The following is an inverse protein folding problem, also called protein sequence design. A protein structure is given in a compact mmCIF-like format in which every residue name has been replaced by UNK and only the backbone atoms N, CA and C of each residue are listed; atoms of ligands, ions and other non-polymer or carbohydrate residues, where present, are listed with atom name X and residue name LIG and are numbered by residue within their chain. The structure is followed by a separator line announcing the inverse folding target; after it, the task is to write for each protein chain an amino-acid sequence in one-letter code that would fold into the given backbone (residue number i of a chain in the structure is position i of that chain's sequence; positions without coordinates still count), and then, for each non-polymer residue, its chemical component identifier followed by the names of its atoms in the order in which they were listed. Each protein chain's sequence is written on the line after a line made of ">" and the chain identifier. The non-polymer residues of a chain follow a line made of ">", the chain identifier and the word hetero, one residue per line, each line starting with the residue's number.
data_IF_756879066599
#
_entry.id   IF_756879066599
#
_cell.length_a   1.000
_cell.length_b   1.000
_cell.length_c   1.000
_cell.angle_alpha   90.00
_cell.angle_beta   90.00
_cell.angle_gamma   90.00
#
_symmetry.space_group_name_H-M   'P 1'
#
loop_
_entity.id
_entity.type
_entity.pdbx_description
1 polymer ?
#
# COMPACT_ATOMS: atom_id res chain seq x y z
N UNK A 1 -2.57 -23.00 9.29
CA UNK A 1 -1.78 -21.60 10.16
C UNK A 1 -1.48 -22.06 11.44
N UNK A 2 -0.39 -22.02 11.86
CA UNK A 2 -0.63 -21.37 14.11
C UNK A 2 -0.35 -20.16 13.94
N UNK A 3 -0.80 -19.32 14.94
CA UNK A 3 -0.08 -18.18 15.46
C UNK A 3 0.83 -17.95 15.95
N UNK A 4 1.54 -18.99 15.59
CA UNK A 4 3.24 -18.81 16.06
C UNK A 4 4.18 -18.60 14.63
N UNK A 5 3.39 -19.05 13.59
CA UNK A 5 3.49 -18.98 12.17
C UNK A 5 3.17 -17.22 12.06
N UNK A 6 2.12 -16.71 12.12
CA UNK A 6 2.39 -15.45 12.35
C UNK A 6 2.98 -14.31 13.18
N UNK A 7 3.50 -14.71 14.29
CA UNK A 7 4.07 -14.00 15.33
C UNK A 7 5.40 -13.62 14.65
N UNK A 8 5.87 -14.99 14.03
CA UNK A 8 7.27 -15.42 13.71
C UNK A 8 7.38 -13.98 12.08
N UNK A 9 6.32 -14.09 11.03
CA UNK A 9 6.22 -13.32 10.10
C UNK A 9 5.85 -11.87 10.91
N UNK A 10 5.19 -11.48 11.76
CA UNK A 10 5.47 -10.04 12.83
C UNK A 10 6.47 -9.53 12.88
N UNK A 11 7.32 -10.74 13.50
CA UNK A 11 8.66 -10.02 13.63
C UNK A 11 9.52 -9.84 12.35
N UNK A 12 9.91 -10.65 11.85
CA UNK A 12 10.07 -10.35 10.31
C UNK A 12 9.82 -9.10 9.44
N UNK A 13 8.56 -9.07 9.68
CA UNK A 13 8.42 -7.76 8.98
C UNK A 13 8.85 -6.52 9.35
N UNK A 14 8.27 -6.77 10.30
CA UNK A 14 8.77 -5.19 11.68
C UNK A 14 10.55 -5.17 11.77
N UNK A 15 10.95 -5.94 11.71
CA UNK A 15 12.50 -6.03 11.45
C UNK A 15 13.32 -5.65 10.22
N UNK A 16 12.51 -5.91 8.82
CA UNK A 16 12.47 -5.83 7.61
C UNK A 16 12.84 -4.29 7.48
N UNK A 17 11.60 -3.87 8.24
CA UNK A 17 11.23 -2.23 8.17
C UNK A 17 12.65 -1.20 8.68
N UNK A 18 12.80 -1.96 9.92
CA UNK A 18 14.14 -1.24 10.93
C UNK A 18 15.13 -1.04 10.09
N UNK A 19 15.57 -2.26 9.44
CA UNK A 19 16.34 -2.90 8.91
C UNK A 19 16.78 -1.51 7.61
N UNK A 20 15.72 -2.27 7.00
CA UNK A 20 15.96 -1.16 5.09
C UNK A 20 16.30 0.07 5.32
N UNK A 21 15.18 0.76 5.99
CA UNK A 21 15.09 1.93 6.19
C UNK A 21 16.34 2.87 7.37
N UNK A 22 16.18 2.12 8.35
CA UNK A 22 16.87 2.93 9.29
C UNK A 22 18.66 2.32 9.47
N UNK A 23 19.02 0.99 9.38
CA UNK A 23 20.36 0.82 9.23
C UNK A 23 21.35 1.60 7.81
N UNK A 24 22.76 1.62 8.40
CA UNK A 24 23.06 2.84 6.93
C UNK A 24 24.56 2.30 7.11
N UNK A 25 24.76 0.85 6.90
CA UNK A 25 25.69 0.15 6.67
C UNK A 25 25.86 0.24 4.68
N UNK A 26 26.50 0.14 4.56
CA UNK A 26 26.87 -0.19 3.19
C UNK A 26 26.13 -1.29 2.26
N UNK A 27 26.55 -2.54 3.06
CA UNK A 27 25.90 -3.84 2.66
C UNK A 27 24.24 -3.70 2.29
N UNK A 28 23.28 -3.01 3.07
CA UNK A 28 22.46 -2.70 3.33
C UNK A 28 22.14 -1.66 2.24
N UNK A 29 22.76 -1.20 1.72
CA UNK A 29 22.62 0.09 0.49
C UNK A 29 22.53 -0.67 -1.05
N UNK A 30 22.95 -1.76 -1.30
CA UNK A 30 23.14 -2.46 -2.74
C UNK A 30 22.56 -3.74 -2.45
N UNK A 31 21.95 -4.15 -0.86
CA UNK A 31 21.08 -5.79 -1.49
C UNK A 31 19.80 -5.53 -2.11
N UNK A 32 19.70 -6.60 -2.43
CA UNK A 32 18.51 -6.95 -3.31
C UNK A 32 17.07 -7.42 -2.56
N UNK A 33 16.48 -5.68 -1.64
CA UNK A 33 15.19 -6.00 -0.90
C UNK A 33 14.22 -6.01 -0.98
N UNK A 34 14.25 -6.79 -3.01
CA UNK A 34 12.57 -7.42 -3.28
C UNK A 34 12.91 -8.74 -2.49
N UNK A 35 14.21 -9.43 -3.18
CA UNK A 35 14.84 -10.85 -3.03
C UNK A 35 14.79 -11.00 -1.40
N UNK A 36 15.81 -10.40 -0.75
CA UNK A 36 15.60 -10.40 0.75
C UNK A 36 14.24 -10.23 1.17
N UNK A 37 13.13 -9.58 1.03
CA UNK A 37 11.85 -9.48 1.47
C UNK A 37 11.46 -11.07 1.52
N UNK A 38 11.30 -11.77 0.22
CA UNK A 38 10.96 -13.12 -0.48
C UNK A 38 11.56 -13.94 1.03
N UNK A 39 12.91 -14.11 0.57
CA UNK A 39 13.91 -14.99 1.27
C UNK A 39 13.76 -15.04 2.87
N UNK A 40 13.10 -14.07 3.52
CA UNK A 40 13.28 -13.52 4.93
C UNK A 40 11.83 -14.11 5.37
N UNK A 41 10.78 -13.51 4.35
CA UNK A 41 9.09 -13.91 4.39
C UNK A 41 9.64 -15.93 4.52
N UNK A 42 10.21 -16.48 3.51
CA UNK A 42 10.06 -17.94 3.91
C UNK A 42 11.40 -18.21 4.95
N UNK A 43 12.49 -18.05 5.36
CA UNK A 43 13.13 -18.69 6.44
C UNK A 43 12.06 -18.19 8.23
N UNK A 44 11.35 -17.24 8.11
CA UNK A 44 10.69 -17.06 9.09
C UNK A 44 9.22 -17.74 9.49
N UNK A 45 8.98 -18.02 8.46
CA UNK A 45 7.69 -19.05 8.50
C UNK A 45 7.81 -20.40 8.69
N UNK A 46 9.21 -20.83 8.69
CA UNK A 46 10.33 -22.55 8.76
C UNK A 46 10.62 -22.69 10.03
N UNK A 47 10.77 -20.94 10.88
CA UNK A 47 10.84 -21.28 12.00
C UNK A 47 9.71 -21.65 13.11
N UNK A 48 9.71 -22.87 13.92
CA UNK A 48 9.03 -22.83 14.51
C UNK A 48 9.39 -23.04 16.26
N UNK A 49 10.50 -22.43 16.98
CA UNK A 49 10.52 -21.67 17.93
C UNK A 49 11.01 -20.37 17.79
N UNK A 50 11.08 -19.57 18.52
CA UNK A 50 11.51 -18.28 19.20
C UNK A 50 13.09 -18.42 19.12
N UNK A 51 13.89 -19.28 19.03
CA UNK A 51 15.09 -19.39 18.73
C UNK A 51 15.77 -19.88 17.26
N UNK A 52 14.52 -20.49 17.04
CA UNK A 52 14.41 -20.57 15.19
C UNK A 52 14.59 -19.49 14.87
N UNK A 53 13.64 -19.16 15.07
CA UNK A 53 13.32 -17.45 14.35
C UNK A 53 14.49 -16.25 14.34
N UNK A 54 14.83 -16.75 15.69
CA UNK A 54 16.21 -15.14 15.93
C UNK A 54 17.32 -15.99 15.27
N UNK A 55 17.59 -17.31 15.17
CA UNK A 55 18.54 -17.89 13.84
C UNK A 55 18.39 -17.54 13.09
N UNK A 56 16.86 -17.66 12.66
CA UNK A 56 16.71 -17.50 10.83
C UNK A 56 16.78 -15.70 10.35
N UNK A 57 16.32 -15.05 11.63
CA UNK A 57 16.55 -13.45 11.13
C UNK A 57 17.76 -13.17 11.41
N UNK A 58 18.88 -13.42 11.76
CA UNK A 58 20.19 -13.13 11.98
C UNK A 58 20.91 -13.98 10.92
N UNK A 59 20.85 -14.62 10.47
CA UNK A 59 21.36 -15.27 8.86
C UNK A 59 20.57 -14.75 7.82
N UNK A 60 19.62 -13.61 7.64
CA UNK A 60 19.01 -12.89 6.56
C UNK A 60 19.64 -11.73 7.02
N UNK A 61 19.64 -11.26 7.89
CA UNK A 61 19.88 -10.15 8.42
C UNK A 61 21.50 -9.10 9.20
N UNK A 62 22.05 -10.10 9.75
CA UNK A 62 23.41 -10.01 10.48
C UNK A 62 24.72 -9.43 8.70
N UNK A 63 24.14 -10.49 7.75
CA UNK A 63 25.25 -9.54 6.75
C UNK A 63 24.95 -8.31 5.87
N UNK A 64 23.78 -7.58 6.40
CA UNK A 64 23.51 -6.49 5.72
C UNK A 64 23.43 -5.75 6.88
N UNK A 65 23.62 -6.16 8.37
CA UNK A 65 23.24 -5.46 9.12
C UNK A 65 24.08 -5.55 10.33
N UNK A 66 25.51 -5.77 10.30
CA UNK A 66 26.48 -6.84 10.99
C UNK A 66 26.67 -6.42 12.72
N UNK A 67 25.68 -4.83 13.24
CA UNK A 67 25.81 -4.36 14.37
C UNK A 67 24.39 -4.70 14.64
N UNK A 68 23.45 -5.52 13.98
CA UNK A 68 22.07 -5.59 14.59
C UNK A 68 22.47 -6.93 15.82
N UNK A 69 21.84 -6.47 16.80
CA UNK A 69 21.72 -7.72 17.62
C UNK A 69 19.94 -7.95 17.95
N UNK A 70 19.67 -9.02 17.97
CA UNK A 70 18.55 -10.23 18.49
C UNK A 70 18.73 -10.21 19.69
N UNK A 71 17.52 -10.53 20.35
CA UNK A 71 17.78 -11.37 21.65
C UNK A 71 16.04 -11.86 22.02
N UNK A 72 15.67 -12.60 23.14
CA UNK A 72 14.26 -12.61 23.75
C UNK A 72 14.24 -11.46 24.67
N UNK A 73 12.97 -11.23 24.38
CA UNK A 73 11.95 -10.70 25.40
C UNK A 73 12.47 -10.54 27.18
N UNK A 74 12.67 -9.66 27.66
CA UNK A 74 12.48 -9.72 29.04
C UNK A 74 14.19 -10.31 29.43
N UNK A 75 15.01 -10.14 28.57
CA UNK A 75 16.30 -11.12 28.70
C UNK A 75 17.14 -10.19 29.69
N UNK A 76 16.41 -9.46 30.79
CA UNK A 76 17.06 -8.29 32.04
C UNK A 76 18.73 -8.26 31.99
N UNK A 77 19.14 -9.45 32.74
CA UNK A 77 20.53 -8.98 32.94
C UNK A 77 21.78 -9.68 31.62
N UNK A 78 21.37 -10.71 30.76
CA UNK A 78 21.91 -10.66 29.58
C UNK A 78 22.39 -9.79 28.95
N UNK A 79 23.30 -9.08 29.11
CA UNK A 79 23.81 -7.95 28.26
C UNK A 79 23.33 -7.92 26.97
N UNK A 80 23.28 -6.58 25.91
CA UNK A 80 23.41 -7.18 24.33
C UNK A 80 24.98 -7.40 24.00
N UNK A 81 24.84 -8.34 22.75
CA UNK A 81 25.69 -8.83 21.80
C UNK A 81 26.97 -7.71 22.04
N UNK A 82 28.18 -7.65 22.19
CA UNK A 82 29.14 -7.01 22.15
C UNK A 82 29.45 -6.22 20.59
N UNK A 83 28.62 -6.10 19.68
CA UNK A 83 28.80 -6.15 18.55
C UNK A 83 28.60 -4.57 17.89
N UNK A 84 28.73 -3.83 19.27
CA UNK A 84 28.64 -1.86 18.97
C UNK A 84 29.38 -1.34 18.48
N UNK A 85 29.46 -1.05 17.34
CA UNK A 85 30.94 -0.17 17.11
C UNK A 85 30.93 1.07 18.31
N UNK A 86 31.94 1.63 18.06
CA UNK A 86 32.37 2.59 18.83
C UNK A 86 32.55 3.76 17.92
N UNK A 87 31.39 4.97 18.28
CA UNK A 87 31.17 6.26 17.20
C UNK A 87 32.62 6.87 17.13
N UNK A 88 32.81 6.94 15.99
CA UNK A 88 34.36 8.00 15.71
C UNK A 88 34.10 9.26 15.37
N UNK A 89 34.52 10.35 15.06
CA UNK A 89 34.61 11.68 14.53
C UNK A 89 33.73 11.63 13.45
N UNK A 90 33.48 10.07 12.10
CA UNK A 90 33.03 10.36 11.01
C UNK A 90 32.21 9.52 11.14
N UNK A 91 30.49 9.65 10.84
CA UNK A 91 29.72 8.70 11.03
C UNK A 91 28.89 9.12 9.86
N UNK A 92 28.19 7.95 9.48
CA UNK A 92 27.14 7.64 8.74
C UNK A 92 25.24 7.36 9.43
N UNK A 93 24.66 7.91 8.60
CA UNK A 93 23.29 7.62 9.00
C UNK A 93 22.08 8.47 7.88
N UNK A 94 21.09 7.27 8.08
CA UNK A 94 20.02 7.56 6.58
C UNK A 94 19.01 8.96 7.23
N UNK A 95 18.43 9.48 6.32
CA UNK A 95 17.63 10.51 6.29
C UNK A 95 16.88 10.61 4.98
N UNK A 96 15.47 10.47 5.16
CA UNK A 96 14.16 10.26 4.15
C UNK A 96 13.34 11.76 4.43
N UNK A 97 13.04 12.04 2.32
CA UNK A 97 12.00 13.07 2.76
C UNK A 97 11.05 12.23 1.46
N UNK A 98 9.84 11.32 2.79
CA UNK A 98 9.51 10.35 2.05
C UNK A 98 9.97 9.37 1.55
N UNK A 99 9.68 8.18 0.62
CA UNK A 99 10.02 7.28 0.16
C UNK A 99 9.98 7.34 -1.40
N UNK A 100 10.96 6.53 -1.63
CA UNK A 100 11.52 6.76 -3.23
C UNK A 100 11.53 4.99 -3.35
N UNK A 101 10.55 4.43 -4.11
CA UNK A 101 10.44 2.88 -4.77
C UNK A 101 10.84 3.25 -6.11
N UNK A 102 11.77 2.16 -6.85
CA UNK A 102 11.93 1.96 -7.90
C UNK A 102 12.47 3.44 -8.31
N UNK A 103 12.94 3.02 -10.10
CA UNK A 103 13.60 3.89 -10.84
C UNK A 103 12.96 5.06 -11.12
N UNK A 104 11.55 5.39 -10.92
CA UNK A 104 10.68 6.43 -12.02
C UNK A 104 11.06 7.83 -11.15
N UNK A 105 11.08 9.00 -11.74
CA UNK A 105 11.41 10.12 -10.75
C UNK A 105 10.46 10.37 -10.05
N UNK A 106 10.60 11.15 -8.96
CA UNK A 106 10.18 11.48 -7.82
C UNK A 106 10.86 12.35 -6.70
N UNK A 107 10.10 12.67 -6.23
CA UNK A 107 10.30 14.03 -4.93
C UNK A 107 10.96 13.61 -3.98
N UNK A 108 10.24 12.73 -3.84
CA UNK A 108 10.85 11.62 -2.45
C UNK A 108 12.39 11.31 -2.55
N UNK A 109 13.36 12.00 -1.63
CA UNK A 109 14.91 11.11 -1.61
C UNK A 109 14.80 10.82 0.04
N UNK A 110 15.58 9.36 -0.33
CA UNK A 110 16.49 8.58 0.78
C UNK A 110 18.22 8.76 0.76
N UNK A 111 18.83 9.83 1.81
CA UNK A 111 20.16 9.83 1.40
C UNK A 111 20.68 9.21 2.71
N UNK A 112 21.74 8.57 2.31
CA UNK A 112 23.16 7.95 3.57
C UNK A 112 24.07 9.23 3.57
N UNK A 113 23.16 9.86 5.01
CA UNK A 113 24.33 11.37 5.36
C UNK A 113 25.68 10.63 5.66
N UNK A 114 26.83 11.72 5.64
CA UNK A 114 28.33 11.51 6.31
C UNK A 114 28.48 12.77 7.13
N UNK A 115 28.68 12.81 8.03
CA UNK A 115 29.26 13.98 8.84
C UNK A 115 30.19 13.76 9.55
N UNK A 116 31.04 15.09 9.60
CA UNK A 116 33.11 14.77 10.02
C UNK A 116 33.74 14.63 8.57
N UNK A 117 33.47 15.46 7.71
CA UNK A 117 33.83 14.71 6.20
C UNK A 117 33.61 16.19 5.26
N UNK A 118 34.38 16.36 4.50
CA UNK A 118 34.09 17.10 3.19
C UNK A 118 33.35 16.64 2.20
N UNK A 119 32.64 16.28 2.17
CA UNK A 119 31.62 14.96 0.84
C UNK A 119 30.84 16.61 0.77
N UNK A 120 30.59 17.07 -0.04
CA UNK A 120 29.46 17.81 -0.79
C UNK A 120 27.79 16.86 -1.58
N UNK A 121 28.01 15.85 -1.26
CA UNK A 121 27.05 14.84 -2.00
C UNK A 121 26.50 13.87 -0.86
N UNK A 122 26.96 13.75 0.10
CA UNK A 122 26.50 13.15 1.57
C UNK A 122 25.83 14.07 2.32
N UNK A 123 25.60 15.46 2.01
CA UNK A 123 25.03 16.32 3.10
C UNK A 123 23.62 15.95 3.71
N UNK A 124 23.39 16.41 4.85
CA UNK A 124 22.01 16.24 5.01
C UNK A 124 20.89 16.71 3.95
N UNK A 125 19.78 15.62 4.23
CA UNK A 125 18.58 16.57 3.63
C UNK A 125 18.06 17.48 3.91
N UNK A 126 17.41 17.47 5.54
CA UNK A 126 16.88 18.71 6.30
C UNK A 126 18.06 18.86 7.98
N UNK A 127 17.48 19.19 8.70
CA UNK A 127 17.71 19.62 9.80
C UNK A 127 17.75 18.55 11.16
N UNK A 128 18.47 18.59 11.29
CA UNK A 128 18.20 16.65 12.56
C UNK A 128 19.01 15.68 12.09
N UNK A 129 19.42 15.14 13.12
CA UNK A 129 19.83 13.69 13.26
C UNK A 129 19.53 12.60 14.18
N UNK A 130 19.79 11.41 14.07
CA UNK A 130 19.70 10.49 15.13
C UNK A 130 21.21 10.24 15.97
N UNK A 131 21.92 11.23 16.10
CA UNK A 131 23.16 11.02 16.67
C UNK A 131 22.45 11.67 18.67
N UNK A 132 21.54 11.73 19.18
CA UNK A 132 21.58 12.11 19.93
C UNK A 132 20.88 10.40 20.85
N UNK A 133 20.23 10.08 19.60
CA UNK A 133 19.53 8.47 20.10
C UNK A 133 20.17 7.53 18.59
N UNK A 134 21.86 7.52 18.79
CA UNK A 134 22.30 6.60 18.10
C UNK A 134 21.79 4.81 17.59
N UNK A 135 21.16 4.35 18.76
CA UNK A 135 20.63 3.27 19.01
C UNK A 135 18.89 3.01 18.92
N UNK A 136 18.27 2.31 18.09
CA UNK A 136 16.76 1.84 18.00
C UNK A 136 16.89 0.37 18.71
N UNK A 137 15.92 0.85 20.10
CA UNK A 137 15.71 -0.59 20.54
C UNK A 137 14.12 -0.78 20.64
N UNK A 138 13.74 -2.25 20.16
CA UNK A 138 12.63 -2.55 19.60
C UNK A 138 11.94 -3.55 20.00
N UNK A 139 11.04 -3.97 20.53
CA UNK A 139 10.05 -5.23 20.55
C UNK A 139 9.41 -5.70 19.36
N UNK A 140 9.89 -6.12 18.92
CA UNK A 140 9.85 -7.08 17.15
C UNK A 140 8.41 -7.95 17.42
N UNK A 141 8.13 -8.40 18.65
CA UNK A 141 6.72 -9.18 18.66
C UNK A 141 6.67 -9.77 19.82
N UNK A 142 5.93 -10.38 20.80
CA UNK A 142 6.07 -10.68 22.32
C UNK A 142 7.41 -11.49 22.88
N UNK A 143 8.15 -12.39 21.74
CA UNK A 143 8.84 -13.25 22.11
C UNK A 143 10.63 -12.57 21.88
N UNK A 144 10.63 -11.47 20.69
CA UNK A 144 11.86 -11.08 20.35
C UNK A 144 12.14 -9.53 19.96
N UNK A 145 13.05 -9.16 20.80
CA UNK A 145 13.52 -7.90 20.97
C UNK A 145 14.97 -7.53 19.95
N UNK A 146 14.67 -6.15 18.98
CA UNK A 146 16.07 -5.96 18.45
C UNK A 146 16.64 -4.78 18.57
N UNK A 147 18.13 -4.62 19.18
CA UNK A 147 18.81 -3.76 18.87
C UNK A 147 19.85 -3.24 17.48
N UNK A 148 19.54 -1.98 17.24
CA UNK A 148 19.15 -1.80 16.12
C UNK A 148 20.46 0.04 15.72
N UNK A 149 21.62 -0.30 15.61
CA UNK A 149 22.29 1.24 15.39
C UNK A 149 21.80 1.83 14.28
N UNK A 150 21.40 3.36 14.62
CA UNK A 150 20.70 4.36 13.48
C UNK A 150 22.23 4.61 12.96
N UNK A 151 23.00 4.83 13.69
CA UNK A 151 24.62 5.46 13.25
C UNK A 151 25.55 4.39 13.17
N UNK A 152 26.97 4.92 12.12
CA UNK A 152 27.52 4.02 11.79
C UNK A 152 28.76 4.50 11.90
N UNK A 153 30.19 4.56 12.82
CA UNK A 153 31.75 5.20 12.24
C UNK A 153 31.72 4.85 10.81
N UNK A 154 32.32 5.41 9.89
CA UNK A 154 33.29 5.65 8.96
C UNK A 154 34.16 5.67 8.57
N UNK A 155 35.00 5.11 7.75
CA UNK A 155 36.68 5.37 7.67
C UNK A 155 36.82 6.30 6.44
N UNK A 156 37.45 6.62 6.85
CA UNK A 156 38.50 7.88 5.64
C UNK A 156 37.94 7.52 3.93
N UNK A 157 37.50 6.33 3.91
CA UNK A 157 37.13 6.32 2.30
C UNK A 157 35.82 6.19 2.89
N UNK A 158 34.76 6.66 3.57
CA UNK A 158 33.75 7.05 3.54
C UNK A 158 32.28 5.43 3.97
N UNK A 159 33.15 4.19 4.33
CA UNK A 159 32.92 3.12 4.39
C UNK A 159 32.79 2.60 5.73
N UNK A 160 31.22 2.34 6.15
CA UNK A 160 30.82 1.61 6.87
C UNK A 160 32.09 0.12 7.61
N UNK A 161 32.41 0.44 8.73
CA UNK A 161 33.26 -0.76 9.30
C UNK A 161 32.09 -1.53 10.00
N UNK A 162 32.16 -3.14 9.21
CA UNK A 162 31.42 -4.11 9.47
C UNK A 162 32.22 -5.46 8.90
N UNK A 163 32.61 -6.28 10.27
CA UNK A 163 33.37 -7.67 10.19
C UNK A 163 32.62 -8.60 9.67
N UNK A 164 32.23 -8.45 8.52
CA UNK A 164 31.63 -9.89 7.99
C UNK A 164 31.75 -9.74 6.32
N UNK A 165 32.99 -9.33 5.74
CA UNK A 165 33.40 -9.57 4.05
C UNK A 165 33.13 -10.48 3.40
N UNK A 166 32.84 -11.68 4.12
CA UNK A 166 32.42 -12.99 3.75
C UNK A 166 31.12 -13.66 3.84
N UNK A 167 29.94 -12.70 4.79
CA UNK A 167 28.49 -13.51 4.89
C UNK A 167 28.22 -12.59 3.56
N UNK A 168 28.37 -11.42 3.55
CA UNK A 168 27.24 -10.64 2.65
C UNK A 168 27.47 -11.24 1.03
N UNK A 169 28.71 -11.21 0.33
CA UNK A 169 29.21 -12.14 -0.39
C UNK A 169 27.96 -13.75 -0.82
N UNK A 170 27.78 -14.24 0.31
CA UNK A 170 27.38 -15.52 0.13
C UNK A 170 25.84 -15.01 0.48
N UNK A 171 25.40 -14.58 1.31
CA UNK A 171 23.92 -13.51 1.35
C UNK A 171 23.44 -13.33 -0.47
N UNK A 172 24.57 -12.61 -1.24
CA UNK A 172 24.11 -11.73 -2.44
C UNK A 172 24.16 -13.81 -3.44
N UNK A 173 24.49 -14.58 -3.28
CA UNK A 173 24.53 -15.95 -3.95
C UNK A 173 22.87 -16.48 -3.44
N UNK A 174 23.33 -16.52 -1.94
CA UNK A 174 21.80 -16.90 -1.49
C UNK A 174 20.74 -16.02 -2.69
N UNK A 175 20.60 -14.90 -2.94
CA UNK A 175 19.44 -14.28 -3.10
C UNK A 175 19.73 -14.70 -4.55
N UNK A 176 20.64 -14.29 -5.33
CA UNK A 176 20.98 -14.69 -6.86
C UNK A 176 20.12 -15.84 -7.14
N UNK A 177 20.41 -16.96 -6.58
CA UNK A 177 19.69 -18.89 -6.61
C UNK A 177 18.40 -18.97 -6.04
N UNK A 178 17.61 -17.76 -5.36
CA UNK A 178 16.56 -17.96 -4.73
C UNK A 178 15.41 -18.31 -6.15
N UNK A 179 15.04 -19.33 -6.51
CA UNK A 179 13.77 -19.30 -6.75
C UNK A 179 13.02 -18.91 -6.39
N UNK A 180 12.33 -17.26 -6.89
CA UNK A 180 11.50 -17.43 -6.80
C UNK A 180 10.61 -16.77 -8.20
N UNK A 181 9.23 -16.53 -8.65
CA UNK A 181 9.13 -15.76 -9.99
C UNK A 181 8.47 -14.30 -9.05
N UNK A 182 9.14 -13.31 -9.02
CA UNK A 182 8.59 -12.21 -9.33
C UNK A 182 6.97 -12.14 -9.38
N UNK A 183 6.34 -11.38 -8.59
CA UNK A 183 4.70 -11.51 -8.88
C UNK A 183 4.12 -13.14 -9.34
N UNK A 184 4.56 -14.41 -8.49
CA UNK A 184 4.26 -15.48 -8.47
C UNK A 184 3.43 -15.10 -7.16
N UNK A 185 1.81 -15.15 -6.99
CA UNK A 185 1.00 -15.09 -6.18
C UNK A 185 0.66 -16.46 -5.86
N UNK A 186 1.18 -17.47 -5.99
CA UNK A 186 0.97 -18.85 -5.75
C UNK A 186 2.01 -19.63 -4.48
N UNK A 187 3.07 -18.33 -4.54
CA UNK A 187 4.33 -18.60 -3.68
C UNK A 187 3.52 -17.83 -2.29
N UNK A 188 3.40 -18.06 -1.36
CA UNK A 188 2.81 -17.83 0.56
C UNK A 188 4.25 -16.70 0.58
N UNK A 189 5.40 -16.83 0.48
CA UNK A 189 6.63 -16.39 0.70
C UNK A 189 6.71 -14.91 -0.16
N UNK A 190 5.93 -14.88 -1.57
CA UNK A 190 5.90 -13.80 -2.30
C UNK A 190 5.07 -12.85 -1.77
N UNK A 191 3.72 -13.19 -1.46
CA UNK A 191 2.50 -13.32 -0.80
C UNK A 191 2.87 -12.08 0.46
N UNK A 192 3.40 -12.61 1.30
CA UNK A 192 3.89 -11.98 2.29
C UNK A 192 5.16 -11.12 2.28
N UNK A 193 5.61 -11.05 1.69
CA UNK A 193 6.61 -10.06 1.02
C UNK A 193 6.23 -8.60 0.80
N UNK A 194 5.08 -8.65 -0.21
CA UNK A 194 4.32 -7.60 -0.85
C UNK A 194 3.83 -7.12 0.51
N UNK A 195 2.97 -8.34 1.49
CA UNK A 195 2.43 -7.33 2.48
C UNK A 195 3.45 -6.34 3.28
N UNK A 196 4.60 -7.15 3.45
CA UNK A 196 5.85 -6.75 4.59
C UNK A 196 5.89 -5.38 3.99
N UNK A 197 6.52 -5.26 2.46
CA UNK A 197 7.23 -4.06 1.70
C UNK A 197 5.82 -2.69 1.88
N UNK A 198 4.46 -3.07 1.96
CA UNK A 198 3.38 -2.13 1.35
C UNK A 198 3.05 -1.92 2.97
N UNK A 199 3.10 -2.69 4.39
CA UNK A 199 2.98 -2.22 5.30
C UNK A 199 3.96 -1.30 6.30
N UNK A 200 5.38 -1.58 5.75
CA UNK A 200 6.61 -0.78 6.51
C UNK A 200 6.47 0.60 5.51
N UNK A 201 6.22 0.41 4.25
CA UNK A 201 6.10 1.61 3.89
C UNK A 201 4.67 2.71 4.13
N UNK A 202 3.67 2.29 4.66
CA UNK A 202 3.25 3.13 5.73
C UNK A 202 3.54 3.66 7.13
N UNK A 203 4.27 2.67 7.37
CA UNK A 203 4.68 2.28 9.01
C UNK A 203 5.51 3.72 8.86
N UNK A 204 6.30 3.92 8.16
CA UNK A 204 7.60 5.01 8.54
C UNK A 204 7.14 6.25 7.37
N UNK A 205 6.66 6.19 6.36
CA UNK A 205 6.29 7.17 5.80
C UNK A 205 4.85 7.56 5.54
N UNK A 206 4.12 7.57 5.90
CA UNK A 206 2.72 7.65 6.06
C UNK A 206 2.16 8.49 7.29
N UNK A 207 2.00 10.10 6.70
CA UNK A 207 2.25 11.13 7.89
C UNK A 207 1.35 10.95 9.08
N UNK A 208 0.07 10.40 8.53
CA UNK A 208 -1.05 10.54 9.27
C UNK A 208 -1.98 9.68 10.24
N UNK A 209 -0.77 8.55 10.58
CA UNK A 209 -1.83 7.68 11.45
C UNK A 209 -2.37 7.88 12.51
N UNK A 210 -1.81 9.12 13.73
CA UNK A 210 -2.40 9.50 14.99
C UNK A 210 -3.09 10.82 14.52
N UNK A 211 -3.48 11.34 13.79
CA UNK A 211 -4.39 11.97 13.17
C UNK A 211 -5.71 11.43 12.77
N UNK A 212 -5.50 10.14 11.55
CA UNK A 212 -6.74 8.97 11.78
C UNK A 212 -7.22 8.64 12.85
N UNK A 213 -6.43 8.41 13.48
CA UNK A 213 -7.18 7.47 14.83
C UNK A 213 -6.82 5.88 14.52
N UNK A 214 -5.28 5.76 13.78
CA UNK A 214 -5.42 4.29 13.20
C UNK A 214 -4.22 3.62 14.14
N UNK A 215 -4.70 2.54 14.61
CA UNK A 215 -3.49 1.27 15.14
C UNK A 215 -3.46 0.65 14.04
N UNK A 216 -1.82 1.17 13.44
CA UNK A 216 -1.74 0.63 12.05
C UNK A 216 -0.76 -0.43 12.80
N UNK A 217 0.06 -0.66 13.35
CA UNK A 217 0.44 -1.39 14.22
C UNK A 217 -0.34 -2.84 13.94
N UNK A 218 -1.20 -2.76 14.90
CA UNK A 218 -2.40 -3.93 14.93
C UNK A 218 -2.53 -4.29 13.35
N UNK A 219 -2.50 -3.87 12.65
CA UNK A 219 -3.17 -3.97 10.97
C UNK A 219 -2.22 -5.03 10.34
N UNK A 220 -1.00 -4.75 10.74
CA UNK A 220 0.14 -6.46 10.63
C UNK A 220 -0.22 -7.58 10.32
N UNK A 221 -1.43 -8.11 11.62
CA UNK A 221 -1.21 -9.41 11.91
C UNK A 221 -2.25 -9.60 10.73
N UNK A 222 -3.62 -9.26 10.96
CA UNK A 222 -4.91 -9.51 9.77
C UNK A 222 -4.35 -9.76 8.64
N UNK A 223 -3.34 -8.59 8.33
CA UNK A 223 -2.50 -8.70 6.97
C UNK A 223 -2.00 -9.61 6.76
N UNK A 224 -0.97 -10.05 7.45
CA UNK A 224 -0.11 -11.18 7.23
C UNK A 224 -1.12 -12.58 7.14
N UNK A 225 -1.88 -12.96 8.02
CA UNK A 225 -3.04 -14.00 7.77
C UNK A 225 -3.82 -13.78 6.69
N UNK A 226 -3.96 -12.57 6.16
CA UNK A 226 -4.53 -12.81 4.84
C UNK A 226 -3.94 -13.12 3.82
N UNK A 227 -2.73 -12.41 3.57
CA UNK A 227 -1.71 -12.92 2.45
C UNK A 227 -1.81 -14.38 2.87
N UNK A 228 -1.36 -15.07 3.59
CA UNK A 228 -1.35 -16.57 3.70
C UNK A 228 -2.15 -17.60 3.72
N UNK A 229 -3.83 -17.20 3.98
CA UNK A 229 -4.76 -17.34 3.26
C UNK A 229 -5.54 -17.65 2.19
N UNK A 230 -4.76 -16.68 1.44
CA UNK A 230 -5.39 -16.03 0.14
C UNK A 230 -5.01 -17.50 -0.76
N UNK A 231 -6.14 -18.33 -1.50
CA UNK A 231 -6.13 -19.13 -2.42
C UNK A 231 -6.15 -18.60 -4.00
N UNK A 232 -6.09 -17.28 -4.38
CA UNK A 232 -6.30 -16.62 -5.48
C UNK A 232 -5.60 -15.32 -5.80
N UNK A 233 -4.91 -14.57 -6.97
CA UNK A 233 -4.83 -13.38 -7.03
C UNK A 233 -5.34 -12.26 -6.64
N UNK A 234 -6.89 -12.99 -7.25
CA UNK A 234 -8.04 -11.62 -6.57
C UNK A 234 -8.07 -11.72 -5.01
N UNK A 235 -8.05 -12.63 -4.34
CA UNK A 235 -8.39 -13.05 -3.02
C UNK A 235 -7.43 -12.04 -2.37
N UNK A 236 -5.79 -11.92 -2.93
CA UNK A 236 -5.01 -11.44 -2.34
C UNK A 236 -4.87 -10.07 -2.55
N UNK A 237 -4.94 -9.66 -4.00
CA UNK A 237 -5.32 -7.85 -3.96
C UNK A 237 -6.25 -7.21 -3.01
N UNK A 238 -7.46 -8.07 -3.35
CA UNK A 238 -8.43 -7.50 -2.88
C UNK A 238 -7.99 -7.59 -0.76
N UNK A 239 -6.97 -8.44 -0.22
CA UNK A 239 -6.74 -8.32 1.01
C UNK A 239 -5.76 -7.26 1.41
N UNK A 240 -4.61 -6.64 0.10
CA UNK A 240 -4.13 -5.61 -0.23
C UNK A 240 -4.82 -4.60 0.00
N UNK A 241 -5.85 -4.43 -0.98
CA UNK A 241 -7.18 -3.37 -1.09
C UNK A 241 -7.39 -2.93 0.66
N UNK A 242 -7.91 -4.29 1.73
CA UNK A 242 -8.26 -3.82 2.70
C UNK A 242 -7.32 -3.13 3.68
N UNK A 243 -6.05 -3.62 3.66
CA UNK A 243 -5.02 -3.02 4.11
C UNK A 243 -4.53 -1.68 4.00
N UNK A 244 -4.76 -1.15 2.57
CA UNK A 244 -4.50 0.55 2.35
C UNK A 244 -6.05 1.10 2.71
N UNK A 245 -7.06 0.43 2.31
CA UNK A 245 -8.53 1.04 2.65
C UNK A 245 -8.13 1.67 4.65
N UNK A 246 -7.79 0.66 5.37
CA UNK A 246 -7.49 1.39 7.57
C UNK A 246 -6.82 2.40 6.84
N UNK A 247 -6.14 3.13 6.15
CA UNK A 247 -5.49 4.58 6.09
C UNK A 247 -6.53 5.27 6.02
N UNK A 248 -7.65 5.11 4.99
CA UNK A 248 -8.68 6.07 5.62
C UNK A 248 -8.43 7.51 4.87
N UNK A 249 -7.24 6.80 3.55
CA UNK A 249 -6.67 8.16 2.61
C UNK A 249 -7.47 7.87 1.36
N UNK A 250 -8.00 9.19 0.38
CA UNK A 250 -8.20 8.80 -0.60
C UNK A 250 -7.63 8.70 -1.80
N UNK A 251 -5.99 8.96 -1.44
CA UNK A 251 -4.94 8.69 -2.62
C UNK A 251 -4.00 7.17 -2.44
N UNK A 252 -4.57 6.37 -1.04
CA UNK A 252 -4.31 5.23 -0.99
C UNK A 252 -5.39 4.52 -2.28
N UNK A 253 -4.80 4.31 -3.07
CA UNK A 253 -5.21 3.45 -4.39
C UNK A 253 -4.56 2.40 -4.82
N UNK A 254 -4.88 0.69 -5.15
CA UNK A 254 -4.06 0.05 -6.09
C UNK A 254 -4.73 -0.24 -7.13
N UNK A 255 -4.00 -0.20 -7.83
CA UNK A 255 -3.81 -0.79 -9.41
C UNK A 255 -3.66 -1.77 -10.25
N UNK A 256 -4.28 -2.89 -10.87
CA UNK A 256 -3.25 -3.87 -11.28
C UNK A 256 -2.98 -2.97 -12.50
N UNK A 257 -1.71 -3.69 -12.78
CA UNK A 257 -0.90 -3.76 -13.66
C UNK A 257 -0.81 -2.60 -14.49
N UNK A 258 -0.20 -1.20 -13.77
CA UNK A 258 0.45 -0.46 -15.13
C UNK A 258 2.10 -0.97 -15.71
N UNK A 259 2.14 -1.55 -16.85
CA UNK A 259 3.00 -1.93 -17.15
C UNK A 259 4.17 -0.77 -17.15
N UNK A 260 5.66 -1.43 -17.63
CA UNK A 260 6.74 -0.57 -17.67
C UNK A 260 6.24 0.74 -18.67
N UNK A 261 5.10 1.03 -19.35
CA UNK A 261 4.96 1.68 -20.38
C UNK A 261 4.80 3.40 -19.75
N UNK A 262 5.69 4.59 -20.07
CA UNK A 262 5.22 5.57 -19.67
C UNK A 262 3.89 6.65 -19.65
N UNK A 263 3.04 6.11 -20.71
CA UNK A 263 2.22 7.12 -21.81
C UNK A 263 0.79 6.26 -21.11
N UNK A 264 0.53 5.44 -20.61
CA UNK A 264 -0.86 4.95 -21.02
C UNK A 264 -1.54 5.32 -19.90
N UNK A 265 -2.02 6.33 -19.63
CA UNK A 265 -3.12 6.82 -18.84
C UNK A 265 -4.29 5.14 -18.86
N UNK A 266 -4.71 4.31 -19.73
CA UNK A 266 -5.35 3.47 -19.53
C UNK A 266 -5.10 2.59 -18.61
N UNK A 267 -5.88 2.38 -17.82
CA UNK A 267 -5.78 1.83 -16.54
C UNK A 267 -6.35 0.22 -17.96
N UNK A 268 -5.83 -1.06 -17.70
CA UNK A 268 -5.72 -1.83 -18.14
C UNK A 268 -7.37 -2.64 -17.50
N UNK A 269 -8.25 -2.14 -18.02
CA UNK A 269 -9.66 -2.66 -17.22
C UNK A 269 -9.77 -4.39 -17.70
N UNK A 270 -8.98 -5.01 -16.67
CA UNK A 270 -9.15 -6.66 -16.88
C UNK A 270 -10.38 -7.36 -16.37
N UNK A 271 -11.18 -5.76 -15.39
CA UNK A 271 -12.40 -6.51 -14.52
C UNK A 271 -13.70 -6.41 -15.76
N UNK A 272 -14.65 -7.33 -15.45
CA UNK A 272 -15.71 -6.99 -16.27
C UNK A 272 -16.30 -5.84 -15.08
N UNK A 273 -17.62 -5.58 -15.97
CA UNK A 273 -18.80 -4.44 -15.32
C UNK A 273 -19.81 -4.39 -15.91
N UNK A 274 -20.91 -4.27 -14.89
CA UNK A 274 -22.57 -3.69 -15.49
C UNK A 274 -22.65 -2.74 -16.29
N UNK A 275 -23.24 -3.05 -17.04
CA UNK A 275 -23.46 -2.03 -18.36
C UNK A 275 -24.56 -0.56 -17.60
N UNK A 276 -24.44 -0.16 -16.51
CA UNK A 276 -25.30 0.41 -15.71
C UNK A 276 -24.53 1.28 -14.84
N UNK A 277 -24.79 2.42 -14.50
CA UNK A 277 -24.23 3.56 -13.61
C UNK A 277 -25.28 3.42 -12.33
N UNK A 278 -25.16 3.08 -11.22
CA UNK A 278 -26.29 3.08 -9.71
C UNK A 278 -25.70 4.58 -9.19
N UNK A 279 -26.90 4.94 -8.49
CA UNK A 279 -26.64 5.89 -7.32
C UNK A 279 -27.25 5.57 -6.09
N UNK A 280 -27.23 6.11 -4.99
CA UNK A 280 -27.38 5.67 -3.55
C UNK A 280 -28.70 6.82 -3.32
N UNK A 281 -30.14 6.02 -3.43
CA UNK A 281 -31.24 7.22 -3.41
C UNK A 281 -31.87 6.58 -2.28
N UNK A 282 -31.50 7.44 -1.13
CA UNK A 282 -32.21 7.11 0.28
C UNK A 282 -31.52 5.53 0.57
N UNK A 283 -32.34 4.79 0.85
CA UNK A 283 -31.63 3.18 1.51
C UNK A 283 -31.60 2.16 0.05
N UNK A 284 -31.96 3.10 -1.21
CA UNK A 284 -32.46 1.35 -2.18
C UNK A 284 -30.75 2.36 -3.63
N UNK A 285 -30.56 1.57 -3.85
CA UNK A 285 -29.41 1.43 -5.44
C UNK A 285 -30.35 1.78 -6.79
N UNK A 286 -30.09 2.87 -6.90
CA UNK A 286 -30.71 3.10 -8.24
C UNK A 286 -30.03 3.27 -9.57
N UNK A 287 -30.25 2.62 -10.60
CA UNK A 287 -30.25 2.82 -12.16
C UNK A 287 -30.29 4.06 -12.37
N UNK A 288 -29.01 5.04 -12.64
CA UNK A 288 -29.19 6.25 -12.78
C UNK A 288 -28.45 6.28 -14.49
N UNK A 289 -28.04 5.85 -15.17
CA UNK A 289 -27.93 5.79 -16.56
C UNK A 289 -27.51 4.13 -16.98
N UNK A 290 -27.78 4.14 -18.27
CA UNK A 290 -27.71 2.72 -18.93
C UNK A 290 -26.59 2.73 -20.16
N UNK A 291 -26.02 1.86 -20.69
CA UNK A 291 -25.73 1.45 -21.87
C UNK A 291 -26.67 1.71 -23.23
N UNK A 292 -26.80 2.04 -24.21
CA UNK A 292 -27.66 1.84 -24.86
C UNK A 292 -27.90 0.54 -25.06
N UNK A 293 -27.22 -0.78 -25.15
CA UNK A 293 -27.92 -2.25 -25.22
C UNK A 293 -27.91 -3.02 -24.01
N UNK A 294 -27.85 -2.16 -22.57
CA UNK A 294 -28.38 -2.65 -21.69
C UNK A 294 -29.99 -2.81 -21.34
N UNK A 295 -30.17 -3.76 -20.92
CA UNK A 295 -31.56 -4.40 -20.39
C UNK A 295 -32.48 -3.86 -19.21
N UNK A 296 -31.90 -2.65 -18.79
CA UNK A 296 -32.09 -1.91 -17.91
C UNK A 296 -32.65 -0.11 -18.12
N UNK A 297 -33.60 0.04 -17.12
CA UNK A 297 -33.72 1.63 -17.37
C UNK A 297 -33.08 2.23 -15.93
N UNK A 298 -32.92 3.67 -16.52
CA UNK A 298 -33.10 4.61 -15.82
C UNK A 298 -34.27 4.74 -14.52
N UNK A 299 -34.06 4.69 -13.50
CA UNK A 299 -35.03 4.51 -12.21
C UNK A 299 -35.45 2.93 -11.48
N UNK A 300 -34.81 2.01 -12.76
CA UNK A 300 -34.58 0.55 -12.05
C UNK A 300 -34.09 0.64 -10.23
N UNK A 301 -34.80 0.21 -9.07
CA UNK A 301 -34.19 -0.27 -8.02
C UNK A 301 -33.58 -1.82 -8.30
N UNK A 302 -31.88 -1.72 -8.21
CA UNK A 302 -31.48 -2.62 -8.21
C UNK A 302 -31.72 -3.77 -6.41
N UNK A 303 -32.16 -4.42 -6.24
CA UNK A 303 -32.41 -5.66 -5.41
C UNK A 303 -31.32 -6.02 -4.92
N UNK A 304 -30.77 -7.68 -5.83
CA UNK A 304 -29.92 -7.88 -5.82
C UNK A 304 -28.93 -8.68 -6.99
N UNK A 305 -27.88 -8.64 -6.79
CA UNK A 305 -27.07 -9.03 -7.80
C UNK A 305 -26.26 -10.64 -7.77
N UNK A 306 -26.69 -11.51 -8.23
CA UNK A 306 -27.02 -12.86 -8.16
C UNK A 306 -26.99 -13.57 -6.46
N UNK A 307 -27.84 -13.04 -6.33
CA UNK A 307 -28.86 -13.61 -5.14
C UNK A 307 -28.31 -12.86 -3.74
N UNK A 308 -26.81 -11.83 -3.88
CA UNK A 308 -26.41 -10.68 -3.34
C UNK A 308 -27.67 -9.28 -2.53
N UNK A 309 -28.28 -9.39 -1.85
CA UNK A 309 -28.60 -8.05 -1.43
C UNK A 309 -27.79 -7.55 -2.05
N UNK A 310 -28.35 -6.10 -2.68
CA UNK A 310 -27.35 -4.78 -3.59
C UNK A 310 -26.57 -4.05 -2.69
N UNK A 311 -27.29 -3.75 -1.47
CA UNK A 311 -26.65 -2.95 0.08
C UNK A 311 -25.27 -3.52 0.57
N UNK A 312 -25.28 -5.02 0.11
CA UNK A 312 -24.42 -5.97 0.62
C UNK A 312 -23.38 -5.73 -0.17
N UNK A 313 -23.43 -6.18 -1.59
CA UNK A 313 -23.09 -5.88 -2.75
C UNK A 313 -21.90 -4.88 -2.91
N UNK A 314 -22.71 -3.27 -2.10
CA UNK A 314 -22.14 -1.93 -2.22
C UNK A 314 -20.90 -2.18 -0.83
N UNK A 315 -21.28 -2.42 0.32
CA UNK A 315 -20.34 -3.04 1.81
C UNK A 315 -19.38 -3.67 1.56
N UNK A 316 -19.37 -4.69 0.60
CA UNK A 316 -18.14 -5.49 0.43
C UNK A 316 -17.61 -4.42 -0.80
N UNK A 317 -17.59 -3.43 -1.38
CA UNK A 317 -16.92 -2.83 -2.39
C UNK A 317 -16.30 -1.60 -1.69
N UNK A 318 -17.16 -1.22 -0.73
CA UNK A 318 -16.88 0.06 0.02
C UNK A 318 -15.62 -0.09 1.41
N UNK A 319 -15.22 -1.64 1.55
CA UNK A 319 -14.30 -2.39 2.56
C UNK A 319 -13.23 -2.08 1.66
N UNK A 320 -13.16 -2.42 0.38
CA UNK A 320 -11.53 -2.13 -1.11
C UNK A 320 -11.27 -0.71 -1.51
N UNK A 321 -12.52 0.52 -0.61
CA UNK A 321 -11.84 1.80 -1.01
C UNK A 321 -11.05 2.19 -0.14
N UNK A 322 -10.52 3.20 -0.28
CA UNK A 322 -9.24 4.13 0.63
C UNK A 322 -10.61 5.30 0.47
N UNK A 323 -10.44 5.92 1.74
CA UNK A 323 -11.19 7.34 1.62
C UNK A 323 -11.99 7.51 2.51
N UNK A 324 -12.30 9.07 2.80
CA UNK A 324 -13.88 9.18 3.47
C UNK A 324 -14.86 8.87 3.18
N UNK A 325 -16.09 8.06 4.29
CA UNK A 325 -17.14 7.24 3.84
C UNK A 325 -18.01 7.93 2.75
N UNK A 326 -17.71 9.47 2.03
CA UNK A 326 -18.59 9.82 1.03
C UNK A 326 -18.05 9.69 -0.69
N UNK A 327 -16.46 9.42 -0.51
CA UNK A 327 -15.41 8.84 -1.45
C UNK A 327 -14.97 7.53 -1.21
N UNK A 328 -15.68 6.92 -0.65
CA UNK A 328 -15.73 5.44 -0.50
C UNK A 328 -16.57 5.03 -1.54
N UNK A 329 -18.05 5.45 -0.75
CA UNK A 329 -19.12 4.98 -1.63
C UNK A 329 -19.33 5.27 -3.26
N UNK A 330 -18.87 6.47 -3.15
CA UNK A 330 -18.86 7.12 -4.73
C UNK A 330 -18.16 5.98 -5.74
N UNK A 331 -17.06 5.81 -4.80
CA UNK A 331 -15.78 4.76 -5.45
C UNK A 331 -16.38 3.44 -5.64
N UNK A 332 -16.86 2.78 -4.49
CA UNK A 332 -17.57 1.67 -5.06
C UNK A 332 -18.88 1.37 -5.79
N UNK A 333 -20.06 2.43 -5.83
CA UNK A 333 -20.64 2.33 -6.49
C UNK A 333 -20.21 2.45 -8.04
N UNK A 334 -19.31 3.15 -8.15
CA UNK A 334 -18.12 3.27 -9.63
C UNK A 334 -17.58 2.02 -10.42
N UNK A 335 -17.80 1.05 -9.12
CA UNK A 335 -17.23 -0.87 -9.66
C UNK A 335 -17.94 -1.49 -8.71
N UNK A 336 -19.35 -1.29 -8.79
CA UNK A 336 -20.86 -1.53 -8.43
C UNK A 336 -21.02 -2.86 -9.30
N UNK A 337 -21.01 -4.21 -8.52
CA UNK A 337 -21.31 -5.58 -10.05
C UNK A 337 -20.45 -5.91 -10.91
N UNK A 338 -19.32 -5.31 -10.13
CA UNK A 338 -17.60 -5.41 -10.95
C UNK A 338 -17.49 -6.94 -10.59
N UNK A 339 -16.92 -7.99 -11.71
CA UNK A 339 -16.60 -9.23 -11.66
C UNK A 339 -15.70 -9.67 -12.91
N UNK A 340 -15.42 -11.00 -12.76
CA UNK A 340 -14.63 -11.23 -14.35
C UNK A 340 -15.44 -11.21 -15.39
N UNK A 341 -14.27 -10.57 -16.26
CA UNK A 341 -15.42 -10.43 -18.18
C UNK A 341 -15.55 -11.94 -18.31
N UNK A 342 -16.94 -11.76 -19.16
CA UNK A 342 -17.69 -13.27 -19.52
C UNK A 342 -18.17 -13.93 -18.21
N UNK A 343 -18.00 -13.35 -17.44
CA UNK A 343 -18.85 -13.90 -16.26
C UNK A 343 -20.73 -13.40 -16.57
N UNK A 344 -21.90 -14.31 -15.71
CA UNK A 344 -22.91 -13.62 -15.92
C UNK A 344 -23.46 -13.65 -14.54
N UNK A 345 -24.20 -12.40 -14.75
CA UNK A 345 -24.60 -12.07 -12.94
C UNK A 345 -26.24 -12.15 -13.28
N UNK A 346 -26.89 -12.63 -12.43
CA UNK A 346 -28.41 -12.25 -12.07
C UNK A 346 -28.72 -11.10 -11.21
N UNK A 347 -29.09 -9.86 -12.16
CA UNK A 347 -29.32 -8.54 -11.51
C UNK A 347 -31.20 -8.79 -11.50
N UNK A 348 -31.18 -8.71 -10.07
CA UNK A 348 -32.75 -8.78 -9.68
C UNK A 348 -32.81 -7.28 -9.61
N UNK A 349 -33.95 -6.53 -10.41
CA UNK A 349 -34.49 -4.80 -10.08
C UNK A 349 -35.63 -5.11 -9.68
N UNK A 350 -36.59 -3.85 -9.32
CA UNK A 350 -37.59 -3.54 -9.15
C UNK A 350 -38.18 -2.18 -10.36
N UNK A 351 -38.69 -2.65 -11.25
CA UNK A 351 -39.31 -1.45 -11.83
C UNK A 351 -41.06 -1.39 -12.24
N UNK A 352 -41.17 -0.03 -11.59
CA UNK A 352 -42.64 0.17 -11.68
C UNK A 352 -43.35 -0.64 -10.81
N UNK A 353 -42.60 -1.24 -9.79
CA UNK A 353 -43.48 -2.18 -8.29
C UNK A 353 -43.44 -3.72 -8.99
N UNK A 354 -42.90 -4.00 -10.49
CA UNK A 354 -42.47 -5.21 -10.86
C UNK A 354 -41.62 -5.34 -10.18
N UNK A 355 -40.61 -7.22 -9.89
CA UNK A 355 -39.42 -7.38 -9.78
C UNK A 355 -38.97 -8.00 -10.85
N UNK A 356 -38.14 -8.05 -11.14
CA UNK A 356 -37.94 -8.48 -12.52
C UNK A 356 -36.05 -8.97 -12.30
N UNK A 357 -35.59 -9.95 -13.10
CA UNK A 357 -34.31 -10.95 -12.97
C UNK A 357 -33.66 -10.85 -14.16
N UNK A 358 -32.39 -10.08 -14.41
CA UNK A 358 -32.19 -9.97 -15.65
C UNK A 358 -30.72 -10.51 -15.51
N UNK A 359 -30.66 -11.51 -16.35
CA UNK A 359 -29.33 -11.96 -16.54
C UNK A 359 -28.55 -11.40 -17.55
N UNK A 360 -27.19 -10.95 -17.15
CA UNK A 360 -26.29 -9.92 -17.42
C UNK A 360 -24.58 -10.80 -17.44
N UNK A 361 -24.30 -10.64 -18.98
CA UNK A 361 -23.13 -11.05 -19.24
C UNK A 361 -22.33 -10.27 -18.77
N UNK A 362 -20.94 -9.99 -18.18
CA UNK A 362 -20.09 -8.54 -17.75
C UNK A 362 -19.16 -8.61 -19.31
N UNK A 363 -19.23 -7.31 -19.82
CA UNK A 363 -18.34 -7.00 -20.45
C UNK A 363 -17.12 -5.99 -19.93
N UNK A 364 -15.58 -6.09 -20.40
CA UNK A 364 -15.17 -5.03 -20.12
C UNK A 364 -15.31 -3.55 -19.57
N UNK A 365 -14.91 -3.56 -18.07
CA UNK A 365 -15.95 -2.67 -17.54
C UNK A 365 -15.41 -1.30 -17.78
N UNK A 366 -16.16 -0.78 -18.25
CA UNK A 366 -16.13 1.12 -19.00
C UNK A 366 -15.86 2.17 -17.67
N UNK A 367 -16.59 1.42 -17.00
CA UNK A 367 -16.58 2.80 -16.04
C UNK A 367 -15.14 3.04 -15.17
N UNK A 368 -14.84 4.15 -14.72
CA UNK A 368 -13.48 4.60 -14.44
C UNK A 368 -13.87 4.54 -12.77
N UNK A 369 -12.59 4.14 -11.99
CA UNK A 369 -13.14 4.53 -10.81
C UNK A 369 -12.85 5.94 -10.09
N UNK A 370 -12.00 6.67 -10.62
CA UNK A 370 -12.43 8.48 -10.33
C UNK A 370 -13.30 9.07 -10.36
N UNK A 371 -13.89 8.41 -11.98
CA UNK A 371 -15.08 9.23 -12.26
C UNK A 371 -15.55 8.67 -13.17
N UNK A 372 -17.28 8.19 -13.35
CA UNK A 372 -17.97 7.58 -14.09
C UNK A 372 -18.34 8.33 -15.31
N UNK A 373 -18.13 7.99 -16.49
CA UNK A 373 -18.24 8.94 -17.36
C UNK A 373 -19.29 8.61 -18.30
N UNK A 374 -20.03 7.20 -18.16
CA UNK A 374 -21.56 6.73 -18.74
C UNK A 374 -22.50 7.95 -18.66
N UNK A 375 -22.48 8.43 -20.21
CA UNK A 375 -23.57 9.58 -21.02
C UNK A 375 -24.74 8.66 -21.39
N UNK A 376 -25.50 9.25 -20.19
CA UNK A 376 -26.97 9.42 -20.49
C UNK A 376 -27.41 10.30 -19.46
N UNK A 377 -26.73 11.69 -18.85
CA UNK A 377 -26.91 12.64 -17.76
C UNK A 377 -26.74 13.69 -18.34
N UNK A 378 -27.51 14.53 -19.19
CA UNK A 378 -26.93 15.58 -19.76
C UNK A 378 -27.33 16.26 -18.38
N UNK A 379 -27.52 16.38 -17.63
CA UNK A 379 -27.60 17.98 -16.76
C UNK A 379 -27.32 19.01 -17.50
N UNK A 380 -28.07 20.34 -17.95
CA UNK A 380 -27.75 21.38 -18.19
C UNK A 380 -26.60 22.16 -17.32
N UNK A 381 -25.84 22.44 -17.81
CA UNK A 381 -24.40 23.00 -17.62
C UNK A 381 -24.68 24.01 -16.36
N UNK A 382 -25.68 24.52 -16.55
CA UNK A 382 -26.33 25.49 -15.61
C UNK A 382 -27.84 25.13 -15.82
N UNK A 383 -28.40 25.18 -14.25
CA UNK A 383 -29.94 25.06 -13.66
C UNK A 383 -29.91 26.39 -12.98
N UNK A 384 -31.24 27.03 -13.34
CA UNK A 384 -32.00 28.15 -12.48
C UNK A 384 -32.50 27.71 -11.62
N UNK A 385 -32.41 27.65 -10.48
CA UNK A 385 -33.25 26.67 -9.51
C UNK A 385 -34.21 27.38 -8.78
N UNK A 386 -34.01 28.84 -8.89
CA UNK A 386 -35.16 29.96 -8.44
C UNK A 386 -34.76 30.91 -9.25
N UNK A 387 -35.74 32.17 -9.28
CA UNK A 387 -35.37 33.41 -9.60
C UNK A 387 -33.91 34.21 -9.03
N UNK A 388 -33.27 34.28 -10.03
CA UNK A 388 -31.57 34.65 -9.66
C UNK A 388 -30.23 33.59 -8.73
N UNK A 389 -30.77 32.16 -8.75
CA UNK A 389 -30.14 31.46 -8.55
C UNK A 389 -29.69 30.37 -9.23
N UNK A 390 -28.90 30.14 -9.40
CA UNK A 390 -28.18 28.92 -10.20
C UNK A 390 -27.22 27.91 -9.50
N UNK A 391 -27.37 26.61 -10.30
CA UNK A 391 -26.41 25.65 -9.73
C UNK A 391 -25.78 25.37 -11.14
N UNK A 392 -24.21 25.05 -10.87
CA UNK A 392 -23.81 24.56 -12.06
C UNK A 392 -22.94 23.06 -11.54
N UNK A 393 -23.62 22.13 -12.37
CA UNK A 393 -23.57 20.49 -12.49
C UNK A 393 -22.60 20.35 -13.23
N UNK A 394 -21.37 21.17 -13.21
CA UNK A 394 -20.13 20.98 -13.83
C UNK A 394 -19.48 19.82 -13.84
N UNK A 395 -19.13 18.53 -14.29
CA UNK A 395 -18.32 17.50 -14.40
C UNK A 395 -16.95 18.01 -14.29
N UNK A 396 -16.52 17.57 -13.63
CA UNK A 396 -15.04 17.86 -12.47
C UNK A 396 -13.81 17.95 -14.35
N UNK A 397 -14.00 18.81 -15.52
CA UNK A 397 -13.14 18.81 -16.52
C UNK A 397 -11.61 18.21 -15.73
N UNK A 398 -10.65 17.36 -16.30
CA UNK A 398 -9.74 17.07 -16.86
C UNK A 398 -8.64 18.20 -16.86
N UNK A 399 -8.48 18.73 -15.20
CA UNK A 399 -7.63 20.11 -15.57
C UNK A 399 -6.08 20.03 -16.54
N UNK A 400 -6.60 20.77 -17.44
CA UNK A 400 -5.48 21.20 -18.39
C UNK A 400 -4.99 22.22 -17.76
N UNK A 401 -3.72 22.51 -17.33
CA UNK A 401 -3.13 23.43 -16.65
C UNK A 401 -3.24 25.24 -17.39
N UNK A 402 -4.52 25.69 -16.83
CA UNK A 402 -4.64 27.12 -17.50
C UNK A 402 -4.08 28.02 -16.14
N UNK A 403 -3.26 28.96 -15.89
CA UNK A 403 -2.80 30.01 -15.10
C UNK A 403 -4.00 30.66 -14.56
N UNK A 404 -4.12 30.90 -13.42
CA UNK A 404 -5.23 31.56 -12.64
C UNK A 404 -5.04 32.84 -13.33
N UNK A 405 -5.72 33.30 -13.88
CA UNK A 405 -5.95 34.97 -13.99
C UNK A 405 -7.38 35.15 -13.16
N UNK A 406 -7.40 35.99 -12.61
CA UNK A 406 -8.30 36.96 -11.41
C UNK A 406 -8.92 37.53 -12.36
N UNK A 407 -10.27 37.45 -12.54
CA UNK A 407 -10.93 38.65 -12.68
C UNK A 407 -12.45 38.82 -12.61
N UNK A 408 -12.32 39.55 -11.43
CA UNK A 408 -13.29 40.49 -10.39
C UNK A 408 -14.43 40.56 -11.55
N UNK A 409 -15.84 39.66 -11.55
CA UNK A 409 -16.70 40.57 -11.96
C UNK A 409 -17.39 41.09 -11.09
N UNK A 410 -17.58 42.19 -11.12
CA UNK A 410 -18.44 43.32 -10.40
C UNK A 410 -19.90 43.39 -10.77
N UNK A 411 -21.01 43.38 -10.75
CA UNK A 411 -22.36 43.12 -11.16
C UNK A 411 -22.34 44.85 -12.07
N UNK A 412 -22.53 45.09 -12.85
CA UNK A 412 -22.59 46.88 -13.44
C UNK A 412 -25.21 46.70 -13.02
N UNK A 413 -25.15 47.68 -12.22
CA UNK A 413 -26.64 47.96 -11.68
C UNK A 413 -26.46 49.29 -11.22
N UNK A 414 -27.49 49.68 -11.93
CA UNK A 414 -27.78 51.57 -11.47
C UNK A 414 -27.27 52.57 -11.92
#
# INVERSE_FOLDING_TARGET
>A
MSDDEVEALVAYARLYGYVRWFHPSDEGAVVDWERLAVLGAAEARRARTASDLQTALEDVFQPIAPTLALRPVGSGNVGWPSNQPELGARVTYWQHRGVKLGSRPSPYISRRVIVGGESKERKPLFEGSPLAVPILFVALNRDLEARLPLVLPVDQANRTSGTLAASFPALQERLATCEYVKGDLNDPAVRVAGVTILWNVMQHFFPYHAEAGIDWIAQLRPALRTALEAETPDGYRDGLCRLVARLQDGHGVFFAEMGEHPTVHEHVQTAGGLPIRVAMVGERIVVTAVRETAPFVPGDVVVSVSGVPAREVLAAREELVSGSPQLRRYRALNRFGQGPVGATLDVAVERDGVRLTIPVTLEADQRGYFSNGMQEFELPTFAEVSPGYFTSISRPAPRRNTRHISTNWRRPGA
#
